data_IF_100250256020
#
_entry.id   IF_100250256020
#
_cell.length_a   1.000
_cell.length_b   1.000
_cell.length_c   1.000
_cell.angle_alpha   90.00
_cell.angle_beta   90.00
_cell.angle_gamma   90.00
#
_symmetry.space_group_name_H-M   'P 1'
#
loop_
_entity.id
_entity.type
_entity.pdbx_description
1 polymer ?
#
# COMPACT_ATOMS: atom_id res chain seq x y z
N UNK A 1 -6.14 8.33 2.76
CA UNK A 1 -6.18 7.84 4.59
C UNK A 1 -4.86 6.97 4.68
N UNK A 2 -5.21 6.72 5.71
CA UNK A 2 -4.43 4.97 6.68
C UNK A 2 -4.73 3.73 5.54
N UNK A 3 -5.66 3.89 5.57
CA UNK A 3 -6.41 2.47 4.80
C UNK A 3 -5.85 2.43 3.44
N UNK A 4 -5.87 3.53 2.83
CA UNK A 4 -5.87 3.07 1.59
C UNK A 4 -4.14 2.62 0.91
N UNK A 5 -3.18 3.35 2.03
CA UNK A 5 -1.92 3.31 2.32
C UNK A 5 -1.69 1.33 2.56
N UNK A 6 -2.60 1.02 3.65
CA UNK A 6 -2.30 -0.68 3.72
C UNK A 6 -2.86 -1.66 2.84
N UNK A 7 -3.80 -1.08 2.01
CA UNK A 7 -4.44 -1.60 1.13
C UNK A 7 -3.55 -1.42 -0.33
N UNK A 8 -2.79 -0.57 -0.07
CA UNK A 8 -1.72 -0.72 -1.11
C UNK A 8 -0.25 -1.03 -1.67
N UNK A 9 -0.21 -0.84 0.03
CA UNK A 9 1.15 -2.23 0.54
C UNK A 9 0.98 -3.36 0.55
N UNK A 10 -0.62 -3.82 1.55
CA UNK A 10 -0.71 -5.11 1.51
C UNK A 10 -1.50 -6.08 0.79
N UNK A 11 0.19 -7.56 0.76
CA UNK A 11 -0.87 -8.38 -0.14
C UNK A 11 -0.97 -9.83 0.75
N UNK A 12 -1.92 -10.82 0.81
CA UNK A 12 -1.38 -12.26 0.74
C UNK A 12 -0.89 -12.91 -0.23
N UNK A 13 -0.56 -14.06 0.19
CA UNK A 13 0.26 -14.90 -0.75
C UNK A 13 -1.19 -15.72 -1.47
N UNK A 14 -2.05 -15.52 -1.14
CA UNK A 14 -3.16 -16.54 -1.46
C UNK A 14 -4.46 -15.90 -2.43
N UNK A 15 -4.49 -14.29 -1.99
CA UNK A 15 -4.81 -13.20 -2.35
C UNK A 15 -3.99 -12.62 -3.16
N UNK A 16 -3.06 -12.82 -3.59
CA UNK A 16 -2.11 -11.46 -4.76
C UNK A 16 -2.64 -10.99 -5.29
N UNK A 17 -3.34 -12.26 -6.73
CA UNK A 17 -4.01 -11.49 -7.80
C UNK A 17 -4.93 -10.39 -7.11
N UNK A 18 -6.11 -10.32 -6.61
CA UNK A 18 -6.91 -9.19 -6.05
C UNK A 18 -6.11 -8.41 -5.18
N UNK A 19 -5.14 -8.60 -4.32
CA UNK A 19 -4.65 -7.45 -3.68
C UNK A 19 -3.71 -6.59 -4.47
N UNK A 20 -3.27 -7.28 -5.43
CA UNK A 20 -2.77 -6.38 -6.35
C UNK A 20 -3.55 -5.24 -7.59
N UNK A 21 -5.04 -6.05 -7.95
CA UNK A 21 -5.44 -5.59 -8.58
C UNK A 21 -6.24 -4.50 -7.64
N UNK A 22 -6.38 -4.26 -6.53
CA UNK A 22 -6.85 -3.25 -5.47
C UNK A 22 -5.66 -2.33 -5.69
N UNK A 23 -4.48 -2.77 -4.65
CA UNK A 23 -3.79 -1.53 -5.04
C UNK A 23 -3.15 -0.77 -6.22
N UNK A 24 -3.45 -1.13 -7.74
CA UNK A 24 -3.85 -0.59 -8.62
C UNK A 24 -4.91 0.40 -8.73
N UNK A 25 -5.92 -0.01 -8.28
CA UNK A 25 -7.55 1.23 -8.46
C UNK A 25 -7.21 2.27 -7.31
N UNK A 26 -5.98 2.01 -6.22
CA UNK A 26 -6.09 2.86 -5.48
C UNK A 26 -5.28 3.81 -5.18
N UNK A 27 -4.11 3.63 -6.46
CA UNK A 27 -2.90 4.52 -7.45
C UNK A 27 -3.13 5.67 -8.65
N UNK A 28 -2.64 6.70 -8.24
CA UNK A 28 -3.13 7.62 -9.39
C UNK A 28 -2.59 7.01 -10.52
N UNK A 29 -2.60 7.34 -12.19
CA UNK A 29 -2.14 7.08 -13.20
C UNK A 29 -0.81 7.15 -13.18
N UNK A 30 -0.03 8.75 -12.74
CA UNK A 30 1.03 8.93 -12.63
C UNK A 30 2.12 7.68 -12.05
N UNK A 31 1.57 6.83 -11.17
CA UNK A 31 2.20 5.71 -10.37
C UNK A 31 2.11 4.24 -10.68
N UNK A 32 0.94 4.33 -11.27
CA UNK A 32 0.42 3.18 -11.69
C UNK A 32 1.65 1.78 -12.13
N UNK A 33 1.94 2.47 -13.54
CA UNK A 33 2.98 1.37 -13.93
C UNK A 33 3.88 0.80 -13.24
N UNK A 34 4.46 1.77 -12.69
CA UNK A 34 5.38 1.71 -11.56
C UNK A 34 5.36 0.53 -10.26
N UNK A 35 4.25 0.53 -9.98
CA UNK A 35 3.44 -0.21 -8.80
C UNK A 35 3.70 -1.92 -10.00
N UNK A 36 2.76 -1.85 -11.08
CA UNK A 36 2.39 -3.10 -11.66
C UNK A 36 4.25 -3.63 -11.43
N UNK A 37 5.02 -2.50 -11.99
CA UNK A 37 6.48 -3.40 -12.49
C UNK A 37 6.63 -3.85 -11.09
N UNK A 38 7.01 -3.35 -9.78
CA UNK A 38 7.42 -3.57 -8.81
C UNK A 38 6.17 -5.32 -8.48
N UNK A 39 5.35 -5.19 -8.78
CA UNK A 39 4.15 -6.32 -8.22
C UNK A 39 4.76 -7.28 -8.70
N UNK A 40 4.65 -7.42 -10.18
CA UNK A 40 5.56 -8.23 -10.91
C UNK A 40 7.06 -8.79 -10.72
N UNK A 41 7.53 -8.32 -10.31
CA UNK A 41 8.89 -8.33 -9.57
C UNK A 41 8.97 -9.42 -8.43
N UNK A 42 7.56 -9.14 -7.62
CA UNK A 42 7.17 -9.80 -6.44
C UNK A 42 6.61 -11.44 -6.87
N UNK A 43 6.19 -11.43 -8.19
CA UNK A 43 5.48 -12.45 -8.25
C UNK A 43 6.72 -13.81 -8.72
N UNK A 44 7.62 -12.95 -9.70
CA UNK A 44 8.79 -13.93 -10.41
C UNK A 44 9.99 -14.27 -9.08
N UNK A 45 9.66 -14.12 -7.93
CA UNK A 45 11.05 -14.67 -7.02
C UNK A 45 9.86 -14.88 -5.85
N UNK A 46 8.95 -15.62 -5.80
CA UNK A 46 8.29 -16.77 -4.47
C UNK A 46 8.03 -15.57 -3.94
N UNK A 47 6.93 -14.95 -3.84
CA UNK A 47 6.34 -14.47 -3.22
C UNK A 47 5.66 -14.76 -1.23
N UNK A 48 5.82 -14.36 -0.55
CA UNK A 48 5.27 -14.29 0.77
C UNK A 48 4.41 -13.09 1.21
N UNK A 49 3.34 -13.37 2.08
CA UNK A 49 2.29 -12.34 2.13
C UNK A 49 3.58 -11.22 3.27
N UNK A 50 2.50 -9.91 2.78
CA UNK A 50 3.72 -8.77 3.18
C UNK A 50 2.47 -7.81 3.37
N UNK A 51 2.13 -7.53 4.78
CA UNK A 51 0.57 -7.09 5.70
C UNK A 51 0.98 -5.97 6.38
N UNK A 52 0.52 -4.92 6.01
CA UNK A 52 0.86 -3.74 6.90
C UNK A 52 -0.40 -3.22 7.89
N UNK A 53 -0.39 -2.77 8.50
CA UNK A 53 -1.69 -1.65 9.11
C UNK A 53 -1.20 -0.60 10.25
N UNK A 54 -1.73 0.18 9.84
CA UNK A 54 -1.56 2.00 10.22
C UNK A 54 -1.56 1.42 11.85
N UNK A 55 -0.91 2.16 12.81
CA UNK A 55 -1.33 2.09 13.92
C UNK A 55 -1.11 3.39 14.57
N UNK A 56 -1.15 4.63 14.00
CA UNK A 56 -1.20 5.81 14.17
C UNK A 56 -1.08 6.68 13.34
N UNK A 57 -1.82 7.79 12.86
CA UNK A 57 -1.55 8.63 12.12
C UNK A 57 -1.96 10.06 12.05
N UNK A 58 -1.59 10.97 11.56
CA UNK A 58 -1.66 12.44 11.81
C UNK A 58 -1.98 13.34 10.60
N UNK A 59 -2.73 14.08 10.13
CA UNK A 59 -3.01 14.61 8.68
C UNK A 59 -1.65 16.04 9.09
N UNK A 60 -1.05 16.77 8.70
CA UNK A 60 -0.23 18.03 8.46
C UNK A 60 -1.00 19.22 8.50
N UNK A 61 -0.74 20.00 9.11
CA UNK A 61 -1.68 21.59 8.57
C UNK A 61 -0.72 22.05 8.19
N UNK A 62 0.45 22.25 7.95
CA UNK A 62 1.78 22.18 7.02
C UNK A 62 2.35 21.85 6.45
N UNK A 63 2.42 21.49 5.16
CA UNK A 63 1.51 22.98 4.26
C UNK A 63 0.51 22.71 4.39
N UNK A 64 -0.56 23.58 4.05
CA UNK A 64 -1.91 23.83 4.18
C UNK A 64 -2.97 22.66 3.26
N UNK A 65 -3.91 22.35 3.53
CA UNK A 65 -4.56 21.32 3.98
C UNK A 65 -5.60 22.00 2.27
N UNK A 66 -5.70 21.71 1.35
CA UNK A 66 -6.53 22.07 0.53
C UNK A 66 -7.78 20.77 -0.08
N UNK A 67 -8.76 21.37 -0.56
CA UNK A 67 -9.87 20.04 -0.95
C UNK A 67 -9.01 19.04 -1.84
N UNK A 68 -7.87 19.11 -2.50
CA UNK A 68 -7.43 18.22 -3.34
C UNK A 68 -5.61 17.70 -3.22
N UNK A 69 -4.78 18.61 -1.84
CA UNK A 69 -3.99 17.95 -1.27
C UNK A 69 -4.35 18.11 0.12
N UNK A 70 -3.30 17.00 0.75
CA UNK A 70 -2.86 17.36 1.88
C UNK A 70 -1.62 16.11 2.39
N UNK A 71 -1.27 16.33 3.76
CA UNK A 71 0.15 15.83 4.07
C UNK A 71 -0.17 14.73 4.94
N UNK A 72 0.36 13.49 5.33
CA UNK A 72 -0.27 12.94 6.47
C UNK A 72 1.17 12.33 7.07
N UNK A 73 1.62 12.30 8.43
CA UNK A 73 2.42 11.06 8.70
C UNK A 73 1.49 9.96 9.62
N UNK A 74 2.68 8.73 8.73
CA UNK A 74 1.70 7.77 9.44
C UNK A 74 3.21 6.74 9.42
N UNK A 75 2.49 5.89 10.97
CA UNK A 75 3.13 4.80 11.82
C UNK A 75 2.80 3.62 11.11
N UNK A 76 3.23 2.46 10.98
CA UNK A 76 2.88 1.58 10.41
C UNK A 76 3.61 0.26 11.25
N UNK A 77 2.93 -0.64 11.57
CA UNK A 77 3.64 -2.10 11.38
C UNK A 77 3.24 -2.64 10.42
N UNK A 78 4.24 -4.19 10.02
CA UNK A 78 4.12 -5.00 9.26
C UNK A 78 4.68 -6.12 9.83
N UNK A 79 3.95 -7.50 9.08
CA UNK A 79 4.63 -8.79 9.24
C UNK A 79 4.99 -9.18 7.69
N UNK A 80 5.79 -9.93 7.28
CA UNK A 80 6.23 -11.04 6.35
C UNK A 80 6.38 -11.84 6.67
N UNK A 81 5.75 -12.89 5.62
CA UNK A 81 5.98 -14.26 5.98
C UNK A 81 4.72 -15.07 5.13
N UNK A 82 4.75 -16.89 5.55
CA UNK A 82 3.59 -17.48 5.27
C UNK A 82 2.90 -17.21 6.62
N UNK A 83 1.39 -17.14 6.69
CA UNK A 83 0.58 -17.74 8.00
C UNK A 83 1.12 -19.09 8.65
N UNK A 84 1.04 -18.66 9.85
CA UNK A 84 2.11 -19.49 11.06
C UNK A 84 1.22 -21.08 10.68
#
# INVERSE_FOLDING_TARGET
>A
GPRIVEQMLSYGVDTMAEDFARAQALTTDGYRDQLIDQQQAVQGNGATSNEYWAVNSAVLADPPVTPDRASMLLAMQGQRGTNP
#
